data_IF_823115477109
#
_entry.id   IF_823115477109
#
_cell.length_a   1.000
_cell.length_b   1.000
_cell.length_c   1.000
_cell.angle_alpha   90.00
_cell.angle_beta   90.00
_cell.angle_gamma   90.00
#
_symmetry.space_group_name_H-M   'P 1'
#
loop_
_entity.id
_entity.type
_entity.pdbx_description
1 polymer ?
#
# COMPACT_ATOMS: atom_id res chain seq x y z
N UNK A 1 9.96 -14.79 -2.08
CA UNK A 1 10.07 -13.56 -1.81
C UNK A 1 9.50 -12.78 -2.94
N UNK A 2 8.53 -12.28 -2.74
CA UNK A 2 7.60 -11.45 -3.87
C UNK A 2 8.84 -10.25 -4.01
N UNK A 3 9.12 -9.90 -5.26
CA UNK A 3 9.66 -8.84 -6.05
C UNK A 3 8.23 -7.34 -5.35
N UNK A 4 9.51 -6.45 -4.65
CA UNK A 4 8.90 -5.12 -4.22
C UNK A 4 7.76 -4.67 -5.50
N UNK A 5 8.58 -4.46 -7.08
CA UNK A 5 7.74 -4.10 -7.88
C UNK A 5 6.49 -4.81 -8.67
N UNK A 6 6.03 -5.88 -7.77
CA UNK A 6 4.99 -7.09 -7.88
C UNK A 6 3.85 -6.58 -6.51
N UNK A 7 4.35 -5.90 -5.90
CA UNK A 7 3.39 -5.06 -5.02
C UNK A 7 2.94 -3.99 -5.48
N UNK A 8 3.98 -2.94 -6.03
CA UNK A 8 3.55 -1.78 -6.38
C UNK A 8 2.48 -2.25 -7.59
N UNK A 9 2.55 -3.35 -8.18
CA UNK A 9 2.06 -3.43 -9.42
C UNK A 9 0.27 -4.32 -9.22
N UNK A 10 0.00 -4.88 -8.26
CA UNK A 10 -1.06 -5.29 -7.40
C UNK A 10 -1.84 -3.95 -6.64
N UNK A 11 -0.85 -3.11 -5.74
CA UNK A 11 -1.59 -1.96 -5.34
C UNK A 11 -2.11 -1.40 -6.72
N UNK A 12 -1.53 -0.90 -7.61
CA UNK A 12 -1.63 -0.11 -8.73
C UNK A 12 -3.30 -0.49 -9.75
N UNK A 13 -3.44 -1.75 -9.87
CA UNK A 13 -4.18 -2.63 -10.31
C UNK A 13 -5.36 -2.60 -9.05
N UNK A 14 -5.39 -2.18 -7.89
CA UNK A 14 -6.72 -2.29 -6.95
C UNK A 14 -7.07 -0.96 -6.94
N UNK A 15 -6.04 0.61 -7.44
CA UNK A 15 -6.43 1.43 -6.93
C UNK A 15 -7.21 1.74 -8.41
N UNK A 16 -6.65 1.05 -9.74
CA UNK A 16 -7.39 1.38 -10.83
C UNK A 16 -9.37 0.91 -10.58
N UNK A 17 -9.37 -0.01 -10.26
CA UNK A 17 -10.36 -0.58 -9.58
C UNK A 17 -11.20 0.13 -8.58
N UNK A 18 -10.84 0.98 -7.92
CA UNK A 18 -11.13 1.69 -6.93
C UNK A 18 -12.03 3.18 -7.68
N UNK A 19 -10.97 3.59 -8.28
CA UNK A 19 -11.32 4.83 -9.06
C UNK A 19 -12.29 4.60 -9.99
N UNK A 20 -12.27 3.37 -10.89
CA UNK A 20 -13.76 3.27 -11.69
C UNK A 20 -14.84 2.82 -11.00
N UNK A 21 -14.30 1.93 -9.57
CA UNK A 21 -15.60 1.65 -9.29
C UNK A 21 -16.58 3.32 -8.17
N UNK A 22 -15.58 4.30 -7.98
CA UNK A 22 -15.89 5.41 -7.38
C UNK A 22 -16.61 6.20 -8.77
N UNK A 23 -16.00 6.56 -10.04
CA UNK A 23 -16.71 6.85 -11.13
C UNK A 23 -17.55 6.61 -11.54
N UNK A 24 -17.97 4.98 -11.21
CA UNK A 24 -19.37 4.25 -11.96
C UNK A 24 -20.46 4.23 -10.99
N UNK A 25 -20.45 4.30 -9.42
CA UNK A 25 -20.91 4.52 -8.06
C UNK A 25 -21.18 3.27 -7.89
N UNK A 26 -20.36 2.14 -8.00
CA UNK A 26 -20.35 1.16 -8.15
C UNK A 26 -19.89 0.29 -6.07
N UNK A 27 -20.68 0.86 -5.72
CA UNK A 27 -20.42 0.71 -3.97
C UNK A 27 -20.35 -0.59 -3.19
N UNK A 28 -20.44 -2.20 -4.14
CA UNK A 28 -20.30 -3.56 -3.55
C UNK A 28 -18.65 -3.61 -3.91
N UNK A 29 -18.45 -3.66 -4.44
CA UNK A 29 -16.76 -4.09 -4.41
C UNK A 29 -15.86 -3.08 -4.29
N UNK A 30 -16.16 -1.63 -3.84
CA UNK A 30 -15.06 -1.15 -4.01
C UNK A 30 -14.31 -1.18 -2.15
N UNK A 31 -15.52 -1.31 -1.43
CA UNK A 31 -14.70 -1.84 0.05
C UNK A 31 -13.14 -2.91 -0.01
N UNK A 32 -14.04 -3.81 -0.99
CA UNK A 32 -12.90 -5.28 -0.97
C UNK A 32 -11.72 -4.72 -1.46
N UNK A 33 -12.01 -3.79 -2.64
CA UNK A 33 -10.86 -3.27 -3.37
C UNK A 33 -9.85 -2.33 -2.29
N UNK A 34 -10.34 -1.49 -1.60
CA UNK A 34 -9.66 -0.68 -0.45
C UNK A 34 -8.74 -1.58 -0.13
N UNK A 35 -9.65 -2.75 0.93
CA UNK A 35 -9.19 -3.71 1.62
C UNK A 35 -8.11 -4.61 1.30
N UNK A 36 -7.95 -4.61 -0.06
CA UNK A 36 -7.35 -5.57 -0.98
C UNK A 36 -5.71 -4.27 -1.70
N UNK A 37 -6.12 -3.55 -1.49
CA UNK A 37 -5.27 -1.97 -1.65
C UNK A 37 -3.87 -2.31 -0.04
N UNK A 38 -4.59 -1.83 0.70
CA UNK A 38 -4.74 -1.62 2.07
C UNK A 38 -3.59 -3.19 2.75
N UNK A 39 -3.60 -4.39 1.85
CA UNK A 39 -2.88 -5.44 2.12
C UNK A 39 -1.66 -5.51 1.06
N UNK A 40 -2.04 -5.25 -0.27
CA UNK A 40 -0.76 -4.60 -1.20
C UNK A 40 0.12 -3.87 -0.02
N UNK A 41 -0.48 -2.63 0.44
CA UNK A 41 0.85 -1.33 1.00
C UNK A 41 0.93 -2.38 2.26
N UNK A 42 0.61 -3.09 2.41
CA UNK A 42 1.12 -4.04 3.96
C UNK A 42 2.39 -4.58 3.83
N UNK A 43 2.35 -5.32 2.59
CA UNK A 43 3.16 -6.08 1.98
C UNK A 43 4.36 -5.36 1.31
N UNK A 44 4.26 -4.15 0.95
CA UNK A 44 5.30 -3.02 -0.18
C UNK A 44 6.55 -2.52 1.77
N UNK A 45 5.26 -2.57 2.55
CA UNK A 45 5.82 -1.99 3.84
C UNK A 45 7.04 -2.90 4.31
N UNK A 46 6.35 -4.45 4.59
CA UNK A 46 7.37 -5.31 4.79
C UNK A 46 8.51 -5.67 4.25
N UNK A 47 8.66 -4.82 2.45
CA UNK A 47 9.28 -5.38 1.58
C UNK A 47 10.21 -4.38 1.52
N UNK A 48 10.31 -2.89 1.97
CA UNK A 48 10.46 -2.14 2.23
C UNK A 48 11.61 -2.40 3.88
N UNK A 49 11.10 -2.27 4.63
CA UNK A 49 11.98 -2.60 5.83
C UNK A 49 13.07 -4.06 5.61
N UNK A 50 12.72 -4.72 5.22
CA UNK A 50 13.47 -5.82 4.48
C UNK A 50 14.82 -5.51 3.65
N UNK A 51 14.12 -4.43 2.75
CA UNK A 51 15.40 -4.03 1.38
C UNK A 51 16.39 -2.57 2.73
N UNK A 52 15.77 -2.18 3.31
CA UNK A 52 16.43 -0.65 4.93
C UNK A 52 17.55 -2.04 5.04
N UNK A 53 17.27 -3.16 6.03
CA UNK A 53 18.20 -4.29 6.55
C UNK A 53 19.10 -4.91 5.82
N UNK A 54 18.78 -5.30 4.32
CA UNK A 54 19.49 -5.53 3.01
C UNK A 54 20.54 -3.89 3.00
N UNK A 55 20.25 -2.83 2.79
CA UNK A 55 21.34 -2.03 2.57
C UNK A 55 21.44 -0.77 3.50
N UNK A 56 21.87 -1.01 4.38
CA UNK A 56 22.35 -0.51 5.46
C UNK A 56 23.26 0.73 5.20
N UNK A 57 23.97 0.88 4.05
CA UNK A 57 24.92 2.23 3.95
C UNK A 57 24.13 3.39 2.88
N UNK A 58 22.97 2.93 2.30
CA UNK A 58 23.03 3.58 1.54
C UNK A 58 22.01 4.88 1.70
N UNK A 59 22.42 6.48 1.82
CA UNK A 59 22.11 7.07 2.18
C UNK A 59 20.69 7.88 1.13
N UNK A 60 20.63 7.71 0.00
CA UNK A 60 19.93 7.70 -0.80
C UNK A 60 18.18 6.97 -0.76
N UNK A 61 18.50 5.56 -0.03
CA UNK A 61 17.35 5.43 0.23
C UNK A 61 17.32 5.72 1.18
N UNK A 62 17.68 5.46 2.47
CA UNK A 62 17.10 5.95 3.86
C UNK A 62 16.61 7.09 3.85
N UNK A 63 16.78 8.32 2.87
CA UNK A 63 16.44 9.97 2.74
C UNK A 63 15.04 9.01 2.15
N UNK A 64 14.51 8.12 1.15
CA UNK A 64 13.08 7.19 0.40
C UNK A 64 12.72 6.22 2.01
N UNK A 65 13.48 5.74 2.47
CA UNK A 65 12.38 4.81 3.78
C UNK A 65 11.96 5.80 4.65
N UNK A 66 12.88 6.56 5.16
CA UNK A 66 12.66 7.72 6.44
C UNK A 66 11.07 8.68 5.95
N UNK A 67 11.01 9.20 4.95
CA UNK A 67 10.24 9.95 3.89
C UNK A 67 8.92 9.31 4.35
N UNK A 68 8.52 7.84 3.97
CA UNK A 68 7.65 6.73 3.44
C UNK A 68 6.97 5.96 4.70
N UNK A 69 7.95 5.45 5.33
CA UNK A 69 7.68 4.55 6.43
C UNK A 69 6.68 4.56 7.29
N UNK A 70 6.40 5.41 7.98
CA UNK A 70 5.70 5.71 9.13
C UNK A 70 3.93 5.99 8.39
N UNK A 71 3.87 6.96 7.34
CA UNK A 71 3.01 6.80 5.93
C UNK A 71 2.44 5.74 6.10
N UNK A 72 2.74 4.90 5.48
CA UNK A 72 2.81 2.93 5.10
C UNK A 72 2.61 2.25 6.84
N UNK A 73 3.30 2.65 7.56
CA UNK A 73 2.90 2.22 8.99
C UNK A 73 1.35 2.80 9.51
N UNK A 74 1.13 3.87 9.33
CA UNK A 74 -0.21 4.67 9.41
C UNK A 74 -1.39 3.34 8.95
N UNK A 75 -1.16 3.35 7.41
CA UNK A 75 -2.10 2.26 6.46
C UNK A 75 -2.14 0.60 7.06
N UNK A 76 -0.53 0.34 7.64
CA UNK A 76 -1.15 -1.05 8.02
C UNK A 76 -1.47 -1.35 8.83
N UNK A 77 -1.49 -0.41 10.00
CA UNK A 77 -2.41 -0.09 11.57
C UNK A 77 -4.05 0.38 11.25
N UNK A 78 -4.18 0.62 10.13
CA UNK A 78 -5.73 0.74 9.62
C UNK A 78 -6.26 -0.27 8.79
N UNK A 79 -5.05 -1.29 8.49
CA UNK A 79 -5.50 -2.28 7.58
C UNK A 79 -5.65 -3.53 9.26
N UNK A 80 -4.79 -3.71 9.60
CA UNK A 80 -5.36 -4.38 10.91
C UNK A 80 -6.51 -3.95 11.79
N UNK A 81 -6.66 -2.88 11.47
CA UNK A 81 -7.51 -2.40 12.60
C UNK A 81 -9.15 -2.87 11.86
N UNK A 82 -8.75 -2.87 10.60
CA UNK A 82 -10.53 -3.53 9.89
C UNK A 82 -10.20 -5.26 9.53
N UNK A 83 -9.20 -5.81 9.96
CA UNK A 83 -9.08 -7.20 10.27
C UNK A 83 -9.33 -7.77 11.27
N UNK A 84 -9.11 -7.28 12.58
CA UNK A 84 -9.36 -7.17 13.88
C UNK A 84 -10.72 -7.04 14.25
N UNK A 85 -11.34 -6.24 14.02
CA UNK A 85 -12.79 -5.78 14.01
C UNK A 85 -13.93 -6.77 13.68
N UNK A 86 -13.26 -7.23 12.39
CA UNK A 86 -14.12 -8.26 11.55
C UNK A 86 -13.96 -9.62 12.36
N UNK A 87 -12.71 -9.86 13.06
CA UNK A 87 -12.64 -11.24 13.38
C UNK A 87 -13.31 -11.24 15.16
N UNK A 88 -12.92 -10.41 15.77
CA UNK A 88 -13.60 -10.10 16.89
C UNK A 88 -15.47 -10.04 16.62
N UNK A 89 -15.95 -9.95 15.78
CA UNK A 89 -17.29 -9.54 15.67
C UNK A 89 -18.11 -11.16 15.19
N UNK A 90 -17.22 -11.51 14.29
CA UNK A 90 -17.43 -12.93 13.73
C UNK A 90 -17.37 -13.98 15.14
N UNK A 91 -16.53 -14.03 15.74
CA UNK A 91 -16.32 -14.61 17.08
C UNK A 91 -17.03 -14.57 18.72
N UNK A 92 -17.88 -13.90 18.42
CA UNK A 92 -18.82 -12.79 19.19
C UNK A 92 -18.20 -12.84 20.53
N UNK A 93 -17.07 -12.81 20.55
CA UNK A 93 -15.72 -12.69 21.42
C UNK A 93 -14.95 -11.26 21.66
N UNK A 94 -15.78 -10.02 21.37
CA UNK A 94 -15.50 -8.69 21.12
C UNK A 94 -15.15 -7.99 23.04
N UNK A 95 -13.92 -8.39 23.49
CA UNK A 95 -13.26 -7.92 24.37
C UNK A 95 -12.38 -6.87 24.08
N UNK A 96 -12.89 -5.33 23.18
CA UNK A 96 -12.04 -4.93 23.34
C UNK A 96 -12.33 -3.18 23.28
N UNK A 97 -12.00 -2.15 24.15
CA UNK A 97 -12.19 -1.14 25.10
C UNK A 97 -12.77 0.14 24.03
N UNK A 98 -13.97 0.33 24.26
CA UNK A 98 -15.06 1.70 23.97
C UNK A 98 -15.84 0.55 22.93
N UNK A 99 -17.20 0.69 22.57
CA UNK A 99 -18.27 0.43 21.32
C UNK A 99 -17.66 1.80 20.17
N UNK A 100 -17.27 1.62 19.18
CA UNK A 100 -17.39 1.91 17.83
C UNK A 100 -18.89 3.01 17.70
N UNK A 101 -18.88 4.24 17.60
CA UNK A 101 -19.63 5.01 17.39
C UNK A 101 -21.13 4.72 16.59
N UNK A 102 -20.39 4.82 15.60
CA UNK A 102 -21.33 3.85 14.06
C UNK A 102 -20.91 3.08 13.09
N UNK A 103 -20.74 1.94 13.58
CA UNK A 103 -20.04 0.61 12.65
C UNK A 103 -20.77 0.09 11.52
N UNK A 104 -19.93 1.27 10.67
CA UNK A 104 -20.56 0.45 8.99
C UNK A 104 -19.58 -1.17 9.01
N UNK A 105 -19.92 -2.44 8.60
CA UNK A 105 -19.33 -3.62 8.33
C UNK A 105 -18.28 -3.09 7.39
N UNK A 106 -18.39 -2.18 6.68
CA UNK A 106 -17.87 -2.21 5.20
C UNK A 106 -17.05 -0.63 4.79
N UNK A 107 -17.15 0.30 6.20
CA UNK A 107 -16.88 1.37 6.55
C UNK A 107 -17.65 2.36 5.59
N UNK A 108 -17.18 3.61 5.50
CA UNK A 108 -17.97 4.75 4.30
C UNK A 108 -17.01 5.47 3.96
N UNK A 109 -17.56 5.89 2.48
CA UNK A 109 -16.67 7.05 1.76
C UNK A 109 -17.11 8.52 2.20
N UNK A 110 -16.30 9.20 2.43
CA UNK A 110 -16.76 10.55 2.42
C UNK A 110 -16.92 11.84 1.26
N UNK A 111 -17.57 12.36 1.34
CA UNK A 111 -17.14 13.12 -0.32
C UNK A 111 -15.78 13.92 -0.36
N UNK A 112 -14.90 13.92 0.08
CA UNK A 112 -13.63 13.99 0.14
C UNK A 112 -12.73 12.45 -0.62
N UNK A 113 -13.52 11.95 -0.27
CA UNK A 113 -13.01 10.22 -0.69
C UNK A 113 -11.95 9.90 0.55
N UNK A 114 -12.37 10.20 1.31
CA UNK A 114 -11.70 9.90 2.98
C UNK A 114 -12.39 8.71 3.06
N UNK A 115 -11.95 7.65 3.36
CA UNK A 115 -12.52 6.20 3.84
C UNK A 115 -12.06 5.90 5.14
N UNK A 116 -13.59 6.25 5.94
CA UNK A 116 -13.77 6.10 7.01
C UNK A 116 -14.41 4.69 7.97
N UNK A 117 -13.46 3.97 8.64
CA UNK A 117 -13.97 2.96 9.10
C UNK A 117 -13.78 2.31 10.85
N UNK A 118 -15.30 2.74 11.47
CA UNK A 118 -15.06 2.63 12.94
C UNK A 118 -14.72 4.24 13.59
N UNK A 119 -13.99 5.39 12.98
CA UNK A 119 -13.96 6.58 13.42
C UNK A 119 -12.43 6.45 12.84
N UNK A 120 -11.92 6.16 12.41
CA UNK A 120 -10.90 6.14 12.04
C UNK A 120 -10.79 5.83 10.37
N UNK A 121 -9.75 7.13 9.90
CA UNK A 121 -10.15 7.76 8.25
C UNK A 121 -8.25 8.03 8.08
N UNK A 122 -8.76 7.27 6.72
CA UNK A 122 -7.29 7.95 5.54
C UNK A 122 -7.83 8.57 4.26
N UNK A 123 -7.29 9.40 3.88
CA UNK A 123 -7.93 9.82 2.78
C UNK A 123 -7.37 9.33 1.42
N UNK A 124 -8.06 8.59 0.34
CA UNK A 124 -7.88 7.64 -0.58
C UNK A 124 -6.78 8.43 -1.50
N UNK A 125 -7.15 10.02 -2.04
CA UNK A 125 -6.28 10.54 -2.94
C UNK A 125 -5.19 10.61 -2.35
N UNK A 126 -5.13 10.67 -0.87
CA UNK A 126 -3.34 11.00 -0.35
C UNK A 126 -2.84 9.81 -0.60
N UNK A 127 -3.27 8.69 -0.05
CA UNK A 127 -3.12 7.45 0.17
C UNK A 127 -2.36 6.75 -1.71
N UNK A 128 -2.88 7.43 -2.31
CA UNK A 128 -2.56 7.05 -3.82
C UNK A 128 -1.71 7.66 -4.26
N UNK A 129 -1.35 9.05 -4.25
CA UNK A 129 -0.25 9.77 -4.46
C UNK A 129 1.01 9.55 -3.24
N UNK A 130 0.60 9.01 -2.65
CA UNK A 130 1.97 8.19 -1.41
C UNK A 130 2.34 7.37 -2.08
N UNK A 131 1.99 6.67 -3.02
CA UNK A 131 2.28 5.45 -3.77
C UNK A 131 2.79 5.30 -4.98
N UNK A 132 2.30 6.21 -5.54
CA UNK A 132 2.71 6.73 -6.92
C UNK A 132 3.95 7.55 -6.70
N UNK A 133 4.65 8.04 -5.44
CA UNK A 133 5.33 9.31 -5.44
C UNK A 133 6.73 8.02 -5.20
N UNK A 134 6.58 7.05 -3.97
CA UNK A 134 7.35 6.33 -3.64
C UNK A 134 7.84 5.31 -4.89
N UNK A 135 7.47 4.35 -5.90
CA UNK A 135 7.05 3.87 -6.67
C UNK A 135 8.09 4.56 -7.37
N UNK A 136 8.23 6.29 -7.64
CA UNK A 136 8.74 6.97 -8.72
C UNK A 136 10.14 7.18 -8.15
N UNK A 137 10.72 7.26 -6.52
CA UNK A 137 11.70 7.39 -6.34
C UNK A 137 12.37 6.32 -5.76
N UNK A 138 12.17 5.21 -5.91
CA UNK A 138 12.22 3.77 -5.81
C UNK A 138 12.80 3.13 -7.53
N UNK A 139 12.31 3.70 -8.46
CA UNK A 139 12.65 3.85 -9.57
C UNK A 139 13.71 4.48 -9.97
N UNK A 140 13.84 5.63 -9.98
CA UNK A 140 15.05 6.56 -9.29
C UNK A 140 16.37 6.42 -9.00
N UNK A 141 16.22 5.85 -7.98
CA UNK A 141 16.92 5.27 -6.76
C UNK A 141 17.66 3.81 -7.39
N UNK A 142 16.92 3.23 -8.10
CA UNK A 142 17.30 1.77 -8.36
C UNK A 142 17.87 2.04 -9.51
N UNK A 143 18.01 2.71 -11.03
CA UNK A 143 18.93 3.02 -11.38
C UNK A 143 19.78 3.72 -11.66
N UNK A 144 19.60 4.22 -10.78
CA UNK A 144 21.06 5.03 -10.06
C UNK A 144 22.41 4.09 -9.89
N UNK A 145 21.57 3.33 -9.14
CA UNK A 145 22.50 1.70 -7.84
C UNK A 145 22.80 0.91 -8.50
N UNK A 146 22.12 0.27 -9.50
CA UNK A 146 21.97 -0.79 -10.19
C UNK A 146 21.65 -1.91 -9.66
N UNK A 147 20.31 -1.40 -8.55
CA UNK A 147 20.32 -2.99 -7.36
C UNK A 147 19.15 -3.47 -8.22
N UNK A 148 19.71 -4.82 -9.25
CA UNK A 148 18.69 -5.27 -9.97
C UNK A 148 17.80 -6.29 -9.33
N UNK A 149 18.21 -6.81 -8.30
CA UNK A 149 17.41 -8.15 -8.41
C UNK A 149 16.11 -8.25 -7.37
N UNK A 150 15.83 -6.94 -7.33
CA UNK A 150 14.38 -6.38 -6.56
C UNK A 150 13.49 -5.77 -7.47
N UNK A 151 13.30 -6.06 -8.99
CA UNK A 151 12.78 -5.40 -9.59
C UNK A 151 12.55 -6.34 -11.26
N UNK A 152 11.15 -6.18 -11.45
CA UNK A 152 11.13 -7.14 -13.05
C UNK A 152 11.02 -5.69 -14.13
N UNK A 153 12.26 -5.28 -14.59
CA UNK A 153 12.18 -4.37 -15.26
C UNK A 153 11.87 -4.60 -16.80
N UNK A 154 10.59 -5.02 -16.90
CA UNK A 154 9.79 -5.72 -18.17
C UNK A 154 9.86 -4.83 -19.22
N UNK A 155 10.62 -3.83 -19.32
CA UNK A 155 10.79 -2.77 -20.39
C UNK A 155 12.38 -2.71 -20.78
N UNK A 156 13.30 -3.33 -20.40
CA UNK A 156 14.89 -3.79 -20.95
C UNK A 156 14.80 -4.06 -22.35
N UNK A 157 14.19 -3.36 -23.48
CA UNK A 157 15.11 -3.47 -24.38
C UNK A 157 16.29 -4.09 -24.38
N UNK A 158 16.31 -5.16 -24.75
CA UNK A 158 17.81 -5.93 -25.30
C UNK A 158 18.35 -5.42 -25.84
N UNK A 159 19.46 -4.64 -25.19
CA UNK A 159 21.26 -3.86 -25.45
C UNK A 159 22.12 -5.01 -25.54
N UNK A 160 22.63 -5.48 -26.30
CA UNK A 160 23.57 -6.48 -26.65
C UNK A 160 24.19 -5.94 -25.85
N UNK A 161 24.98 -6.52 -25.12
CA UNK A 161 26.53 -5.82 -24.58
C UNK A 161 27.48 -6.34 -25.80
N UNK A 162 28.21 -5.82 -26.25
CA UNK A 162 29.66 -5.87 -27.05
C UNK A 162 30.47 -7.49 -26.24
N UNK A 163 30.53 -8.59 -27.31
CA UNK A 163 31.48 -9.58 -26.88
C UNK A 163 32.98 -8.96 -26.61
N UNK A 164 33.59 -9.04 -25.53
CA UNK A 164 35.33 -8.76 -25.64
C UNK A 164 35.45 -10.11 -26.31
#
# INVERSE_FOLDING_TARGET
>A
MTLIDDDFYKIFLQRDRIQKDISENNLKSIFADIHFFLIGVSNLKCGLEKLRNTIKDDDKFKIIYKKYINKLEYLDIFRDHQEHIYEGRLEGKGKSKKPLKRPSMLGNLTKNLDYDFGGDRFSLPEAFSLIESLKKEMIEWNLENKIYPFWYIDQIVRVDMPKK
#
